data_IF_965959236908
#
_entry.id   IF_965959236908
#
_cell.length_a   1.000
_cell.length_b   1.000
_cell.length_c   1.000
_cell.angle_alpha   90.00
_cell.angle_beta   90.00
_cell.angle_gamma   90.00
#
_symmetry.space_group_name_H-M   'P 1'
#
loop_
_entity.id
_entity.type
_entity.pdbx_description
1 polymer ?
#
# COMPACT_ATOMS: atom_id res chain seq x y z
N UNK A 1 28.09 -6.60 2.48
CA UNK A 1 28.60 -7.75 2.70
C UNK A 1 27.59 -8.59 3.34
N UNK A 2 27.38 -8.02 4.54
CA UNK A 2 26.16 -9.04 5.60
C UNK A 2 25.18 -9.03 4.62
N UNK A 3 24.17 -8.20 4.16
CA UNK A 3 23.00 -8.26 3.99
C UNK A 3 23.10 -9.14 2.39
N UNK A 4 24.14 -8.97 1.24
CA UNK A 4 24.24 -9.87 0.13
C UNK A 4 24.53 -11.34 0.38
N UNK A 5 25.15 -12.06 1.92
CA UNK A 5 25.26 -12.86 2.59
C UNK A 5 24.24 -13.51 2.84
N UNK A 6 23.03 -12.76 3.51
CA UNK A 6 21.45 -13.18 3.74
C UNK A 6 20.35 -13.20 3.00
N UNK A 7 20.58 -12.39 1.48
CA UNK A 7 19.80 -12.34 0.45
C UNK A 7 19.84 -13.64 -0.33
N UNK A 8 21.29 -13.73 -0.40
CA UNK A 8 22.08 -15.29 -1.15
C UNK A 8 21.60 -16.07 -0.08
N UNK A 9 21.08 -16.34 1.14
CA UNK A 9 20.74 -17.19 2.00
C UNK A 9 19.33 -17.84 1.70
N UNK A 10 18.90 -16.66 1.53
CA UNK A 10 17.66 -16.92 1.66
C UNK A 10 16.76 -17.40 -0.05
N UNK A 11 17.63 -16.51 -0.74
CA UNK A 11 17.90 -17.52 -2.17
C UNK A 11 18.18 -18.84 -2.09
N UNK A 12 19.09 -19.22 -1.70
CA UNK A 12 18.93 -20.90 -1.59
C UNK A 12 18.41 -21.66 -1.24
N UNK A 13 16.94 -21.23 -0.53
CA UNK A 13 15.53 -21.84 0.00
C UNK A 13 16.23 -22.20 1.18
N UNK A 14 16.80 -21.82 2.20
CA UNK A 14 17.29 -22.46 3.53
C UNK A 14 16.02 -23.45 4.18
N UNK A 15 15.63 -24.67 4.94
CA UNK A 15 15.05 -25.21 5.47
C UNK A 15 14.23 -24.36 6.01
N UNK A 16 13.08 -24.74 6.37
CA UNK A 16 11.62 -24.12 6.89
C UNK A 16 11.99 -23.47 8.40
N UNK A 17 12.95 -24.84 9.31
CA UNK A 17 13.07 -24.57 10.48
C UNK A 17 13.95 -23.28 10.59
N UNK A 18 15.00 -23.03 9.96
CA UNK A 18 15.59 -21.77 10.16
C UNK A 18 15.14 -20.27 9.50
N UNK A 19 14.17 -20.74 8.44
CA UNK A 19 13.79 -20.15 7.46
C UNK A 19 13.22 -18.14 8.12
N UNK A 20 12.74 -18.85 8.96
CA UNK A 20 12.31 -17.19 10.53
C UNK A 20 13.57 -16.86 10.48
N UNK A 21 14.55 -17.53 10.78
CA UNK A 21 15.95 -16.82 11.53
C UNK A 21 16.80 -15.91 10.54
N UNK A 22 16.60 -16.81 9.00
CA UNK A 22 17.05 -16.08 8.09
C UNK A 22 16.61 -14.59 7.71
N UNK A 23 15.00 -14.71 7.71
CA UNK A 23 13.99 -13.54 7.62
C UNK A 23 14.38 -12.59 8.73
N UNK A 24 14.39 -12.56 9.77
CA UNK A 24 14.83 -11.94 11.08
C UNK A 24 16.33 -11.11 10.90
N UNK A 25 17.19 -12.10 10.48
CA UNK A 25 18.53 -11.40 10.71
C UNK A 25 18.48 -10.37 9.18
N UNK A 26 17.62 -10.87 7.74
CA UNK A 26 17.54 -9.63 6.64
C UNK A 26 17.13 -8.88 7.21
N UNK A 27 15.38 -8.85 7.71
CA UNK A 27 14.83 -7.48 8.32
C UNK A 27 15.47 -6.42 8.61
N UNK A 28 16.01 -7.02 10.29
CA UNK A 28 16.61 -6.68 10.76
C UNK A 28 17.88 -5.93 10.22
N UNK A 29 18.75 -6.45 9.60
CA UNK A 29 19.69 -5.25 8.56
C UNK A 29 18.95 -4.36 8.03
N UNK A 30 17.71 -4.72 7.39
CA UNK A 30 17.35 -3.74 6.29
C UNK A 30 16.41 -2.21 6.97
N UNK A 31 15.95 -2.71 7.78
CA UNK A 31 15.62 -1.48 9.25
C UNK A 31 16.57 -0.94 9.66
N UNK A 32 17.80 -1.91 10.32
CA UNK A 32 18.73 -0.78 10.86
C UNK A 32 19.77 -0.23 9.99
N UNK A 33 19.68 -0.51 8.72
CA UNK A 33 20.34 0.49 7.75
C UNK A 33 19.41 1.51 7.23
N UNK A 34 17.87 1.28 6.93
CA UNK A 34 16.96 2.43 6.58
C UNK A 34 16.99 3.49 8.09
N UNK A 35 17.23 3.33 9.17
CA UNK A 35 17.09 3.58 10.37
C UNK A 35 18.29 4.75 10.32
N UNK A 36 19.49 4.32 9.89
CA UNK A 36 20.53 5.12 10.35
C UNK A 36 21.66 5.89 9.01
N UNK A 37 21.17 7.22 9.06
CA UNK A 37 21.58 7.86 8.35
C UNK A 37 22.87 8.09 7.57
N UNK A 38 23.75 7.71 8.47
CA UNK A 38 25.10 7.71 8.53
C UNK A 38 25.76 6.71 7.77
N UNK A 39 25.05 5.36 7.21
CA UNK A 39 25.23 3.85 6.30
C UNK A 39 25.58 4.66 5.13
N UNK A 40 27.24 3.75 4.59
CA UNK A 40 27.59 4.11 3.79
C UNK A 40 26.89 3.38 2.95
N UNK A 41 26.08 3.79 1.66
CA UNK A 41 25.16 2.72 0.63
C UNK A 41 26.12 2.58 -0.20
N UNK A 42 26.48 1.07 0.10
CA UNK A 42 27.19 0.30 -0.74
C UNK A 42 26.00 -0.52 -1.72
N UNK A 43 26.84 -0.25 -3.03
CA UNK A 43 26.02 -0.61 -4.01
C UNK A 43 25.59 -2.11 -3.98
N UNK A 44 23.91 -2.32 -4.02
CA UNK A 44 23.47 -3.76 -3.99
C UNK A 44 23.87 -5.02 -4.86
N UNK A 45 24.49 -5.91 -4.79
CA UNK A 45 24.74 -6.94 -5.83
C UNK A 45 23.47 -7.40 -6.39
N UNK A 46 22.21 -7.21 -5.90
CA UNK A 46 21.22 -7.51 -6.50
C UNK A 46 20.02 -6.53 -6.19
N UNK A 47 19.38 -6.57 -7.48
CA UNK A 47 18.00 -5.37 -7.45
C UNK A 47 16.29 -6.61 -6.74
N UNK A 48 15.57 -5.39 -6.35
CA UNK A 48 14.30 -6.08 -5.55
C UNK A 48 14.23 -7.18 -6.41
N UNK A 49 13.83 -6.69 -8.23
CA UNK A 49 13.82 -7.83 -9.21
C UNK A 49 14.62 -8.76 -9.17
N UNK A 50 15.70 -8.82 -8.94
CA UNK A 50 16.83 -10.30 -9.01
C UNK A 50 16.47 -10.94 -7.59
N UNK A 51 15.96 -10.55 -6.72
CA UNK A 51 15.62 -11.39 -5.53
C UNK A 51 14.30 -12.02 -5.66
N UNK A 52 13.22 -11.09 -6.11
CA UNK A 52 12.00 -11.84 -6.99
C UNK A 52 11.83 -12.75 -7.76
N UNK A 53 12.85 -12.42 -8.53
CA UNK A 53 13.57 -13.86 -9.77
C UNK A 53 14.01 -14.88 -8.84
N UNK A 54 14.64 -14.72 -7.98
CA UNK A 54 15.13 -15.87 -7.09
C UNK A 54 14.48 -16.70 -6.38
N UNK A 55 13.64 -15.87 -5.56
CA UNK A 55 12.69 -16.52 -5.13
C UNK A 55 12.09 -16.19 -4.43
N UNK A 56 10.93 -16.76 -3.99
CA UNK A 56 9.16 -16.63 -3.90
C UNK A 56 9.25 -16.12 -2.70
N UNK A 57 9.91 -15.79 -1.74
CA UNK A 57 10.34 -14.95 -0.15
C UNK A 57 9.95 -13.54 -0.32
N UNK A 58 10.27 -12.86 -1.62
CA UNK A 58 9.92 -11.53 -2.26
C UNK A 58 8.71 -11.85 -2.90
N UNK A 59 7.95 -10.57 -3.14
CA UNK A 59 6.32 -10.36 -3.34
C UNK A 59 7.02 -9.33 -4.56
N UNK A 60 5.54 -8.65 -5.30
CA UNK A 60 5.44 -7.75 -6.08
C UNK A 60 4.52 -6.61 -5.05
N UNK A 61 5.78 -5.67 -5.77
CA UNK A 61 5.96 -4.18 -5.06
C UNK A 61 4.59 -3.53 -5.61
N UNK A 62 3.19 -3.65 -4.56
CA UNK A 62 1.94 -2.74 -5.02
C UNK A 62 2.25 -1.95 -5.74
N UNK A 63 1.52 -1.06 -6.99
CA UNK A 63 0.97 -0.25 -7.44
C UNK A 63 1.33 0.96 -6.60
N UNK A 64 0.24 1.08 -5.61
CA UNK A 64 0.11 2.26 -4.51
C UNK A 64 1.00 2.92 -3.85
N UNK A 65 2.27 1.40 -3.65
CA UNK A 65 3.30 2.38 -2.77
C UNK A 65 3.89 2.79 -3.74
N UNK A 66 4.49 2.35 -5.15
CA UNK A 66 5.27 3.72 -6.14
C UNK A 66 4.40 5.05 -6.22
N UNK A 67 3.55 4.88 -6.49
CA UNK A 67 2.26 6.39 -6.16
C UNK A 67 2.54 7.14 -4.86
N UNK A 68 2.78 6.61 -3.76
CA UNK A 68 3.18 7.43 -2.36
C UNK A 68 4.46 7.62 -2.88
N UNK A 69 5.68 7.04 -3.18
CA UNK A 69 7.01 7.21 -3.16
C UNK A 69 7.17 8.06 -4.56
N UNK A 70 6.62 8.13 -5.10
CA UNK A 70 7.07 8.95 -6.41
C UNK A 70 7.37 10.87 -6.33
N UNK A 71 6.63 10.83 -5.03
CA UNK A 71 7.19 12.61 -4.84
C UNK A 71 8.22 12.80 -3.91
N UNK A 72 9.25 11.97 -3.50
CA UNK A 72 10.09 12.27 -2.69
C UNK A 72 11.58 11.40 -3.00
N UNK A 73 12.59 12.09 -2.81
CA UNK A 73 13.59 11.33 -2.50
C UNK A 73 13.88 10.01 -2.05
N UNK A 74 14.00 9.25 -2.64
CA UNK A 74 14.44 8.35 -1.58
C UNK A 74 15.23 7.88 -1.45
N UNK A 75 15.42 7.51 0.29
CA UNK A 75 16.86 8.64 1.05
C UNK A 75 17.89 7.60 0.82
N UNK A 76 17.80 6.36 0.16
CA UNK A 76 19.08 6.12 -0.64
C UNK A 76 18.74 5.09 -1.74
N UNK A 77 18.65 5.28 -2.78
CA UNK A 77 18.28 4.89 -4.00
C UNK A 77 19.31 4.21 -5.00
N UNK A 78 20.80 4.22 -4.03
CA UNK A 78 21.97 3.82 -4.42
C UNK A 78 22.04 1.90 -3.46
N UNK A 79 21.67 2.02 -2.72
CA UNK A 79 21.37 0.42 -1.96
C UNK A 79 19.74 -0.19 -2.43
N UNK A 80 18.72 0.99 -2.50
CA UNK A 80 17.47 -0.07 -2.71
C UNK A 80 16.72 -0.53 -1.10
N UNK A 81 17.27 -0.74 -0.25
CA UNK A 81 17.27 -1.70 1.13
C UNK A 81 15.92 -1.21 0.80
N UNK A 82 15.08 0.17 1.21
CA UNK A 82 13.77 0.44 1.33
C UNK A 82 13.06 -0.79 0.50
N UNK A 83 13.15 -0.20 -0.96
CA UNK A 83 11.85 -1.39 -1.95
C UNK A 83 12.63 -2.99 -1.59
N UNK A 84 13.55 -3.08 -0.83
CA UNK A 84 14.20 -4.87 -0.68
C UNK A 84 12.69 -5.22 0.52
N UNK A 85 13.03 -4.21 1.24
CA UNK A 85 12.17 -4.28 2.71
C UNK A 85 10.83 -4.45 1.97
N UNK A 86 10.02 -3.16 1.03
CA UNK A 86 8.86 -3.91 1.09
C UNK A 86 8.44 -4.72 0.28
N UNK A 87 9.41 -5.20 -0.90
CA UNK A 87 9.37 -6.50 -1.80
C UNK A 87 9.14 -7.67 -0.54
N UNK A 88 9.98 -7.39 0.14
CA UNK A 88 10.17 -8.97 1.31
C UNK A 88 8.53 -9.10 2.04
N UNK A 89 8.20 -7.36 2.10
CA UNK A 89 6.80 -7.52 3.33
C UNK A 89 6.13 -7.89 3.08
N UNK A 90 5.95 -7.73 1.39
CA UNK A 90 4.69 -8.21 0.56
C UNK A 90 5.01 -9.66 -0.09
N UNK A 91 5.70 -10.24 0.27
CA UNK A 91 6.09 -11.86 0.35
C UNK A 91 5.26 -12.45 1.63
N UNK A 92 4.68 -14.09 0.93
CA UNK A 92 4.26 -14.61 1.88
C UNK A 92 4.59 -15.10 3.29
N UNK A 93 5.96 -15.18 3.14
CA UNK A 93 6.73 -15.50 4.61
C UNK A 93 7.22 -15.33 5.60
N UNK A 94 7.08 -14.07 5.71
CA UNK A 94 7.70 -13.68 6.46
C UNK A 94 6.02 -13.58 7.48
N UNK A 95 6.35 -13.87 9.44
CA UNK A 95 5.20 -13.40 10.15
C UNK A 95 5.18 -12.18 10.50
N UNK A 96 4.77 -11.24 10.23
CA UNK A 96 4.62 -9.37 10.36
C UNK A 96 4.16 -9.68 12.18
N UNK A 97 3.71 -10.85 12.84
CA UNK A 97 3.29 -10.28 14.13
C UNK A 97 4.56 -10.27 14.84
N UNK A 98 5.53 -11.09 14.65
CA UNK A 98 6.81 -11.39 15.08
C UNK A 98 7.58 -10.48 14.82
N UNK A 99 7.45 -9.47 14.01
CA UNK A 99 8.32 -8.20 13.09
C UNK A 99 8.03 -7.28 13.64
N UNK A 100 6.88 -6.84 13.88
CA UNK A 100 6.29 -5.66 14.73
C UNK A 100 6.93 -4.78 15.21
N UNK A 101 7.69 -5.08 16.57
CA UNK A 101 8.46 -4.43 17.24
C UNK A 101 9.91 -3.79 16.56
N UNK A 102 10.38 -4.34 15.49
CA UNK A 102 11.52 -3.78 14.80
C UNK A 102 10.97 -2.82 13.32
N UNK A 103 9.87 -3.25 12.96
CA UNK A 103 8.96 -2.34 11.77
C UNK A 103 8.59 -1.13 12.64
N UNK A 104 7.69 -1.06 13.98
CA UNK A 104 7.25 -0.27 14.09
C UNK A 104 8.78 0.79 14.33
N UNK A 105 9.96 0.74 14.58
CA UNK A 105 11.15 1.63 14.96
C UNK A 105 11.23 2.24 13.90
N UNK A 106 10.74 2.16 12.56
CA UNK A 106 10.69 3.21 11.44
C UNK A 106 10.02 3.87 11.43
N UNK A 107 10.40 5.33 11.35
CA UNK A 107 9.91 6.81 11.78
C UNK A 107 8.47 6.71 10.43
N UNK A 108 7.53 7.02 10.85
CA UNK A 108 6.41 7.87 10.33
C UNK A 108 6.64 9.22 9.33
N UNK A 109 8.00 9.56 8.99
CA UNK A 109 8.35 10.67 9.37
C UNK A 109 7.65 11.43 7.16
N UNK A 110 7.70 10.22 6.81
CA UNK A 110 7.71 10.50 5.35
C UNK A 110 7.07 9.24 4.25
N UNK A 111 6.58 9.25 3.13
CA UNK A 111 5.64 8.41 2.66
C UNK A 111 6.31 7.22 2.59
N UNK A 112 7.57 7.03 2.32
CA UNK A 112 8.24 6.10 1.85
C UNK A 112 8.52 5.41 3.14
N UNK A 113 8.92 5.56 4.24
CA UNK A 113 8.54 4.46 5.25
C UNK A 113 7.44 4.60 5.69
N UNK A 114 5.99 5.44 5.60
CA UNK A 114 4.53 5.34 6.09
C UNK A 114 4.14 3.99 4.82
N UNK A 115 4.75 3.75 4.23
CA UNK A 115 4.48 2.47 2.88
C UNK A 115 4.65 1.57 3.55
N UNK A 116 5.83 1.31 4.56
CA UNK A 116 6.18 0.19 5.31
C UNK A 116 5.10 -0.33 6.27
N UNK A 117 4.81 0.83 7.25
CA UNK A 117 3.35 0.38 8.35
C UNK A 117 1.98 0.15 7.49
N UNK A 118 1.81 0.73 6.12
CA UNK A 118 0.61 0.34 5.61
C UNK A 118 0.63 -1.02 4.79
N UNK A 119 1.71 -1.39 4.92
CA UNK A 119 1.90 -3.02 3.89
C UNK A 119 1.76 -3.98 5.50
N UNK A 120 2.22 -3.40 6.48
CA UNK A 120 2.09 -4.74 7.48
C UNK A 120 0.68 -4.32 8.11
N UNK A 121 0.22 -3.46 8.24
CA UNK A 121 -1.57 -3.50 8.74
C UNK A 121 -2.76 -3.91 7.70
N UNK A 122 -2.04 -3.95 6.38
CA UNK A 122 -2.79 -4.80 5.25
C UNK A 122 -2.91 -6.35 5.58
N UNK A 123 -1.56 -6.63 5.71
CA UNK A 123 -1.75 -8.10 6.58
C UNK A 123 -1.58 -8.43 7.46
N UNK A 124 -2.08 -8.12 8.80
CA UNK A 124 -2.99 -7.41 9.50
C UNK A 124 -4.38 -7.28 9.56
N UNK A 125 -4.96 -7.22 8.67
CA UNK A 125 -6.09 -7.17 8.24
C UNK A 125 -6.48 -5.78 8.57
N UNK A 126 -5.80 -4.90 8.78
CA UNK A 126 -6.03 -3.79 9.39
C UNK A 126 -6.59 -2.78 8.65
N UNK A 127 -7.47 -2.76 7.58
CA UNK A 127 -7.93 -1.82 6.29
C UNK A 127 -8.27 -0.15 6.54
N UNK A 128 -9.38 -0.40 7.54
CA UNK A 128 -9.92 1.03 8.06
C UNK A 128 -8.52 2.15 8.54
N UNK A 129 -7.54 1.62 9.47
CA UNK A 129 -7.09 2.39 9.78
C UNK A 129 -5.45 2.58 8.67
N UNK A 130 -5.19 2.20 7.51
CA UNK A 130 -4.40 1.96 6.67
C UNK A 130 -5.14 2.84 5.88
N UNK A 131 -6.57 3.24 5.16
CA UNK A 131 -7.00 4.04 4.83
C UNK A 131 -7.17 5.38 5.57
N UNK A 132 -7.20 5.40 6.68
CA UNK A 132 -7.32 6.42 7.40
C UNK A 132 -5.83 7.47 7.65
N UNK A 133 -5.03 6.53 7.11
CA UNK A 133 -3.39 7.54 7.48
C UNK A 133 -3.21 7.42 5.75
N UNK A 134 -3.57 6.82 4.63
CA UNK A 134 -3.45 6.84 2.97
C UNK A 134 -4.26 8.89 3.38
N UNK A 135 -5.39 8.74 3.50
CA UNK A 135 -6.57 10.17 3.42
C UNK A 135 -5.48 11.10 4.33
N UNK A 136 -4.89 11.25 5.08
CA UNK A 136 -4.44 12.27 6.39
C UNK A 136 -2.46 12.48 5.61
N UNK A 137 -2.23 11.70 4.68
CA UNK A 137 -0.76 11.72 4.24
C UNK A 137 -0.57 11.77 2.43
N UNK A 138 -1.16 11.00 1.80
CA UNK A 138 -1.52 10.71 0.59
C UNK A 138 -2.54 10.07 0.07
N UNK A 139 -3.50 11.16 0.08
CA UNK A 139 -4.68 10.89 -0.78
C UNK A 139 -4.90 10.40 -2.11
N UNK A 140 -3.93 10.37 -3.02
CA UNK A 140 -3.48 9.87 -4.27
C UNK A 140 -3.66 8.41 -4.06
N UNK A 141 -2.87 7.73 -3.22
CA UNK A 141 -2.42 6.64 -3.29
C UNK A 141 -3.61 5.54 -2.71
N UNK A 142 -4.67 6.00 -2.19
CA UNK A 142 -5.71 5.52 -1.70
C UNK A 142 -6.65 4.72 -2.57
N UNK A 143 -7.14 5.31 -3.70
CA UNK A 143 -7.49 4.74 -4.88
C UNK A 143 -7.43 3.71 -5.21
N UNK A 144 -6.07 3.45 -5.64
CA UNK A 144 -4.92 1.98 -6.14
C UNK A 144 -4.97 1.57 -4.86
N UNK A 145 -4.77 1.42 -3.75
CA UNK A 145 -4.71 1.28 -2.29
C UNK A 145 -5.81 0.05 -2.29
N UNK A 146 -6.79 1.24 -1.90
CA UNK A 146 -8.32 0.51 -2.14
C UNK A 146 -8.51 -0.87 -3.42
N UNK A 147 -8.16 -0.90 -4.48
CA UNK A 147 -8.49 -1.06 -5.74
C UNK A 147 -7.45 -2.54 -5.83
N UNK A 148 -5.97 -2.54 -5.34
CA UNK A 148 -5.06 -3.43 -4.98
C UNK A 148 -5.13 -4.53 -4.12
N UNK A 149 -6.10 -4.30 -2.70
CA UNK A 149 -6.78 -4.95 -1.92
C UNK A 149 -8.04 -5.64 -2.31
N UNK A 150 -8.78 -5.50 -2.71
CA UNK A 150 -10.28 -5.46 -3.27
C UNK A 150 -9.91 -7.24 -3.92
N UNK A 151 -9.89 -8.00 -3.26
CA UNK A 151 -9.92 -9.33 -3.38
C UNK A 151 -10.99 -9.77 -3.54
N UNK A 152 -12.39 -9.50 -4.09
CA UNK A 152 -13.31 -11.14 -4.96
C UNK A 152 -14.19 -10.90 -3.52
N UNK A 153 -14.53 -10.47 -2.32
CA UNK A 153 -15.43 -10.59 -1.05
C UNK A 153 -15.37 -9.28 -0.60
N UNK A 154 -14.29 -8.33 -0.12
CA UNK A 154 -14.34 -7.24 0.93
C UNK A 154 -14.46 -6.30 0.27
N UNK A 155 -14.88 -5.84 -1.07
CA UNK A 155 -15.49 -4.64 -1.79
C UNK A 155 -16.18 -3.94 -1.34
N UNK A 156 -17.52 -4.25 -0.83
CA UNK A 156 -18.31 -3.57 -0.37
C UNK A 156 -17.96 -2.81 0.86
N UNK A 157 -16.94 -3.68 1.98
CA UNK A 157 -16.62 -3.01 3.46
C UNK A 157 -15.78 -2.08 2.98
N UNK A 158 -14.80 -1.72 2.07
CA UNK A 158 -13.55 -1.08 1.51
C UNK A 158 -14.67 0.54 1.36
N UNK A 159 -15.55 0.18 0.03
CA UNK A 159 -16.31 1.28 -0.07
C UNK A 159 -17.49 2.23 0.70
N UNK A 160 -17.69 1.03 1.60
CA UNK A 160 -18.35 1.72 3.25
C UNK A 160 -17.36 2.48 3.61
N UNK A 161 -16.61 2.02 3.63
CA UNK A 161 -15.56 3.58 4.67
C UNK A 161 -15.20 4.35 3.59
N UNK A 162 -14.27 4.09 2.94
CA UNK A 162 -13.79 4.78 1.78
C UNK A 162 -14.26 6.01 1.01
N UNK A 163 -15.64 5.58 0.75
CA UNK A 163 -16.60 6.69 0.23
C UNK A 163 -16.75 7.90 0.86
N UNK A 164 -17.80 7.13 1.96
CA UNK A 164 -17.93 8.32 3.26
C UNK A 164 -16.97 9.03 3.58
N UNK A 165 -15.33 8.61 4.15
CA UNK A 165 -14.53 9.22 4.84
C UNK A 165 -14.24 10.57 3.71
N UNK A 166 -14.05 10.29 2.35
CA UNK A 166 -14.24 11.27 1.66
C UNK A 166 -14.84 12.40 0.89
N UNK A 167 -16.07 11.82 1.28
CA UNK A 167 -16.92 12.80 1.07
C UNK A 167 -16.94 13.51 2.29
N UNK A 168 -16.57 13.21 3.49
CA UNK A 168 -16.76 13.57 4.96
C UNK A 168 -15.36 14.71 4.90
N UNK A 169 -14.39 14.65 4.52
CA UNK A 169 -13.28 15.07 4.17
C UNK A 169 -13.32 16.37 3.05
N UNK A 170 -13.75 16.60 2.03
CA UNK A 170 -14.58 17.16 1.26
C UNK A 170 -15.05 17.95 1.64
N UNK A 171 -16.28 17.44 2.45
CA UNK A 171 -16.63 18.44 2.97
C UNK A 171 -16.22 19.72 3.78
N UNK A 172 -15.72 18.69 4.76
CA UNK A 172 -14.81 19.79 5.95
C UNK A 172 -13.33 20.49 5.35
N UNK A 173 -13.01 20.07 4.61
CA UNK A 173 -11.66 20.88 3.94
C UNK A 173 -11.96 22.30 3.22
N UNK A 174 -11.22 22.99 3.68
CA UNK A 174 -11.38 24.80 3.39
C UNK A 174 -10.12 24.81 2.25
N UNK A 175 -8.92 24.52 2.43
CA UNK A 175 -7.89 24.34 1.95
C UNK A 175 -7.39 23.69 0.54
N UNK A 176 -7.50 22.27 1.10
CA UNK A 176 -6.79 21.29 0.49
C UNK A 176 -8.11 20.34 -0.28
N UNK A 177 -9.22 21.14 -0.86
CA UNK A 177 -10.09 20.52 -1.51
C UNK A 177 -9.92 19.96 -2.97
N UNK A 178 -9.02 20.17 -3.94
CA UNK A 178 -8.36 19.99 -4.89
C UNK A 178 -8.17 18.11 -4.95
N UNK A 179 -7.29 18.31 -4.04
CA UNK A 179 -6.77 16.63 -3.79
C UNK A 179 -7.63 15.53 -3.47
N UNK A 180 -8.52 15.78 -2.35
CA UNK A 180 -9.41 14.92 -1.86
C UNK A 180 -10.42 15.27 -3.05
N UNK A 181 -10.69 16.25 -3.58
CA UNK A 181 -12.24 15.81 -4.83
C UNK A 181 -11.33 15.30 -5.96
N UNK A 182 -10.38 15.40 -6.31
CA UNK A 182 -9.95 14.67 -7.62
C UNK A 182 -9.82 12.99 -6.91
N UNK A 183 -9.31 12.99 -6.07
CA UNK A 183 -9.12 11.11 -5.14
C UNK A 183 -10.63 10.64 -5.15
N UNK A 184 -11.70 11.74 -4.63
CA UNK A 184 -13.22 11.42 -4.81
C UNK A 184 -14.34 10.71 -6.07
N UNK A 185 -13.08 11.96 -7.25
CA UNK A 185 -13.66 11.52 -8.61
C UNK A 185 -12.48 10.18 -9.05
N UNK A 186 -12.02 9.93 -8.78
CA UNK A 186 -11.04 8.54 -8.99
C UNK A 186 -11.48 7.82 -8.49
N UNK A 187 -11.83 7.75 -7.20
CA UNK A 187 -12.81 6.47 -6.47
C UNK A 187 -13.85 6.37 -6.95
N UNK A 188 -14.85 7.22 -7.16
CA UNK A 188 -16.36 7.10 -8.01
C UNK A 188 -15.94 6.73 -9.34
N UNK A 189 -15.00 6.85 -10.49
CA UNK A 189 -14.69 6.22 -11.51
C UNK A 189 -14.46 4.03 -11.26
N UNK A 190 -13.95 4.19 -10.16
CA UNK A 190 -13.54 2.73 -9.98
C UNK A 190 -15.14 2.08 -9.44
N UNK A 191 -15.76 2.45 -8.35
CA UNK A 191 -16.77 1.97 -8.19
C UNK A 191 -17.99 2.04 -8.87
N UNK A 192 -17.79 3.43 -9.99
CA UNK A 192 -18.75 2.84 -11.46
C UNK A 192 -18.05 2.08 -12.32
N UNK A 193 -17.04 1.32 -12.01
CA UNK A 193 -16.49 -0.11 -12.76
C UNK A 193 -16.28 -0.84 -12.33
N UNK A 194 -16.83 -1.34 -10.88
CA UNK A 194 -16.57 -2.59 -10.20
C UNK A 194 -18.18 -3.15 -9.86
N UNK A 195 -18.91 -1.95 -9.04
CA UNK A 195 -20.03 -2.21 -8.92
C UNK A 195 -21.51 -2.38 -9.63
N UNK A 196 -22.38 -3.08 -8.72
CA UNK A 196 -23.79 -2.71 -9.27
C UNK A 196 -24.47 -1.64 -9.16
N UNK A 197 -25.55 -0.69 -9.97
CA UNK A 197 -25.89 0.14 -9.51
C UNK A 197 -26.93 -0.32 -8.02
N UNK A 198 -27.27 -0.98 -8.06
CA UNK A 198 -28.09 -1.62 -6.82
C UNK A 198 -26.78 -1.30 -5.60
N UNK A 199 -25.65 -1.52 -5.08
CA UNK A 199 -24.65 -1.43 -4.64
C UNK A 199 -24.09 -0.30 -4.63
N UNK A 200 -24.02 0.58 -5.69
CA UNK A 200 -23.31 1.63 -5.58
C UNK A 200 -24.56 2.67 -5.30
N UNK A 201 -25.72 2.30 -5.25
CA UNK A 201 -27.10 3.38 -4.84
C UNK A 201 -26.86 2.96 -3.28
N UNK A 202 -26.65 1.96 -2.41
CA UNK A 202 -26.49 1.57 -1.54
C UNK A 202 -24.99 2.37 -0.80
N UNK A 203 -23.76 3.02 -1.45
CA UNK A 203 -22.26 3.47 -0.63
C UNK A 203 -22.97 5.29 -0.73
N UNK A 204 -23.84 5.73 -2.07
CA UNK A 204 -24.52 7.03 -1.75
C UNK A 204 -24.75 7.80 -0.25
N UNK A 205 -24.11 9.39 -0.26
CA UNK A 205 -24.56 9.58 1.09
C UNK A 205 -26.32 10.00 1.30
N UNK A 206 -26.81 10.06 2.59
CA UNK A 206 -27.57 9.90 2.74
C UNK A 206 -28.53 11.05 3.09
N UNK A 207 -27.62 11.83 2.57
CA UNK A 207 -28.04 13.82 2.75
C UNK A 207 -28.53 14.56 1.43
N UNK A 208 -28.77 13.49 0.68
CA UNK A 208 -29.88 14.09 -0.35
C UNK A 208 -29.32 14.73 -1.74
N UNK A 209 -27.62 14.93 -1.51
CA UNK A 209 -27.11 15.21 -2.67
C UNK A 209 -26.34 14.70 -3.40
N UNK A 210 -27.44 14.25 -4.66
CA UNK A 210 -26.28 13.03 -5.08
C UNK A 210 -25.74 13.72 -6.32
N UNK A 211 -26.33 15.10 -6.87
CA UNK A 211 -25.84 16.26 -7.85
C UNK A 211 -24.28 15.58 -8.51
N UNK A 212 -23.56 15.44 -7.84
CA UNK A 212 -22.33 15.19 -7.65
C UNK A 212 -22.34 13.58 -8.38
N UNK A 213 -22.50 12.88 -8.07
CA UNK A 213 -22.75 11.62 -8.12
C UNK A 213 -23.35 10.82 -9.71
N UNK A 214 -24.35 11.27 -10.10
CA UNK A 214 -25.30 11.30 -11.20
C UNK A 214 -24.49 11.29 -12.32
N UNK A 215 -23.46 11.90 -12.93
CA UNK A 215 -22.64 11.36 -13.81
C UNK A 215 -21.84 10.18 -14.13
N UNK A 216 -21.70 9.71 -12.62
CA UNK A 216 -21.14 8.45 -12.80
C UNK A 216 -21.98 6.99 -12.21
N UNK A 217 -23.27 7.05 -12.23
CA UNK A 217 -24.71 7.00 -11.67
C UNK A 217 -24.98 6.63 -13.32
N UNK A 218 -25.39 7.59 -14.21
CA UNK A 218 -25.53 7.42 -15.50
C UNK A 218 -24.08 6.63 -16.63
N UNK A 219 -22.97 6.98 -16.42
CA UNK A 219 -22.06 5.98 -16.98
C UNK A 219 -22.23 4.52 -16.38
N UNK A 220 -22.42 3.73 -15.64
CA UNK A 220 -22.83 2.69 -15.06
C UNK A 220 -24.11 2.01 -15.81
N UNK A 221 -25.59 2.57 -15.90
CA UNK A 221 -26.17 2.52 -16.66
C UNK A 221 -26.21 2.04 -17.90
N UNK A 222 -25.52 3.37 -18.93
CA UNK A 222 -25.20 2.73 -20.44
C UNK A 222 -24.16 1.90 -20.35
N UNK A 223 -23.45 1.31 -19.24
CA UNK A 223 -22.11 0.11 -19.87
C UNK A 223 -23.35 -0.87 -19.47
N UNK A 224 -24.66 -1.32 -18.58
CA UNK A 224 -25.20 -2.14 -19.05
C UNK A 224 -26.20 -2.48 -19.92
N UNK A 225 -26.77 -1.41 -20.97
CA UNK A 225 -26.78 -1.63 -21.77
C UNK A 225 -26.36 -2.19 -23.12
N UNK A 226 -25.08 -1.92 -23.06
CA UNK A 226 -23.94 -2.28 -23.93
C UNK A 226 -23.28 -3.56 -23.93
N UNK A 227 -23.93 -4.41 -23.10
CA UNK A 227 -23.48 -5.73 -22.72
C UNK A 227 -24.52 -6.79 -22.74
#
# INVERSE_FOLDING_TARGET
>A
MLVDFWEARLSSYPPESILQDVLFKLTSLYVCRICKPQHVCVTSLKTPEDLRNSCSHFGVISPWITAMVSSEPVSCVTCGDLLKLQSLLCGPSLDILSFLPFLDSIPDSNNSFLSIHIICATRLLNFEGSIDRLLDRCPEAVTLYAKHEIKSGSQALWWNKLLPELCDRVRRSENDNEVFISTLKDTLDVVSMEFDLQDFLNLLPDDGNAAFFLPYLVNQSKRKLVT
#
